data_IF_622049284896
#
_entry.id   IF_622049284896
#
_cell.length_a   1.000
_cell.length_b   1.000
_cell.length_c   1.000
_cell.angle_alpha   90.00
_cell.angle_beta   90.00
_cell.angle_gamma   90.00
#
_symmetry.space_group_name_H-M   'P 1'
#
loop_
_entity.id
_entity.type
_entity.pdbx_description
1 polymer ?
#
# COMPACT_ATOMS: atom_id res chain seq x y z
N UNK A 1 -30.04 24.33 5.32
CA UNK A 1 -29.64 24.21 3.69
C UNK A 1 -28.95 23.40 3.78
N UNK A 2 -28.65 22.08 3.59
CA UNK A 2 -27.77 20.95 2.82
C UNK A 2 -27.49 21.67 1.55
N UNK A 3 -26.42 21.65 1.78
CA UNK A 3 -26.08 21.64 -0.04
C UNK A 3 -26.23 20.42 -0.94
N UNK A 4 -27.80 20.45 -1.94
CA UNK A 4 -27.57 19.34 -2.44
C UNK A 4 -26.82 19.08 -3.69
N UNK A 5 -25.72 17.91 -3.41
CA UNK A 5 -25.21 17.64 -4.97
C UNK A 5 -26.02 16.76 -5.18
N UNK A 6 -25.97 17.49 -6.16
CA UNK A 6 -26.83 16.86 -7.43
C UNK A 6 -25.70 15.74 -8.06
N UNK A 7 -26.04 15.08 -7.87
CA UNK A 7 -24.81 13.58 -8.53
C UNK A 7 -25.15 13.66 -10.28
N UNK A 8 -24.03 14.49 -11.17
CA UNK A 8 -23.94 14.73 -12.58
C UNK A 8 -23.97 13.43 -12.52
N UNK A 9 -24.04 12.42 -13.55
CA UNK A 9 -24.26 11.25 -13.80
C UNK A 9 -22.40 10.52 -13.76
N UNK A 10 -22.29 9.55 -13.13
CA UNK A 10 -21.50 8.48 -13.50
C UNK A 10 -19.78 8.18 -12.96
N UNK A 11 -19.25 9.46 -11.81
CA UNK A 11 -17.96 9.77 -11.59
C UNK A 11 -18.00 8.90 -10.13
N UNK A 12 -17.26 8.12 -9.67
CA UNK A 12 -16.41 7.74 -8.82
C UNK A 12 -15.83 8.63 -7.37
N UNK A 13 -16.88 9.13 -6.65
CA UNK A 13 -15.87 10.27 -5.47
C UNK A 13 -15.19 9.67 -4.87
N UNK A 14 -13.78 10.33 -4.96
CA UNK A 14 -12.79 10.13 -4.34
C UNK A 14 -12.31 10.74 -3.36
N UNK A 15 -11.65 10.21 -2.23
CA UNK A 15 -11.21 10.82 -0.65
C UNK A 15 -9.88 10.28 -0.97
N UNK A 16 -8.92 11.25 -0.42
CA UNK A 16 -7.14 10.81 -0.20
C UNK A 16 -6.87 11.12 0.91
N UNK A 17 -6.86 10.14 2.09
CA UNK A 17 -5.96 10.43 3.47
C UNK A 17 -4.45 9.93 3.71
N UNK A 18 -3.86 11.19 3.66
CA UNK A 18 -2.16 11.38 3.91
C UNK A 18 -1.74 11.93 2.23
N UNK A 19 -1.17 13.25 2.55
CA UNK A 19 -0.45 14.26 1.20
C UNK A 19 1.20 14.19 1.74
N UNK A 20 1.25 12.91 1.44
CA UNK A 20 2.77 12.41 1.57
C UNK A 20 3.21 12.52 -0.33
N UNK A 21 3.93 12.15 -0.67
CA UNK A 21 4.31 11.71 -2.42
C UNK A 21 3.56 10.87 -2.88
N UNK A 22 3.21 9.82 -2.24
CA UNK A 22 2.53 8.88 -3.05
C UNK A 22 0.88 9.50 -3.21
N UNK A 23 0.11 10.45 -2.03
CA UNK A 23 -0.77 11.12 -1.93
C UNK A 23 -0.87 11.71 -2.88
N UNK A 24 -0.33 12.86 -2.85
CA UNK A 24 -0.17 13.92 -4.03
C UNK A 24 -0.05 13.80 -5.65
N UNK A 25 0.93 12.17 -5.57
CA UNK A 25 1.04 11.78 -7.37
C UNK A 25 -0.17 11.11 -7.25
N UNK A 26 -0.83 10.46 -6.68
CA UNK A 26 -2.52 10.03 -6.81
C UNK A 26 -3.72 10.98 -6.84
N UNK A 27 -3.56 12.02 -6.34
CA UNK A 27 -4.38 12.92 -6.09
C UNK A 27 -4.13 13.46 -7.49
N UNK A 28 -2.80 14.21 -8.14
CA UNK A 28 -3.17 14.74 -9.42
C UNK A 28 -3.30 13.70 -10.72
N UNK A 29 -2.99 12.54 -10.10
CA UNK A 29 -3.67 11.40 -11.34
C UNK A 29 -4.93 11.35 -11.93
N UNK A 30 -5.76 11.22 -10.18
CA UNK A 30 -7.44 11.03 -10.15
C UNK A 30 -7.75 13.13 -11.03
N UNK A 31 -7.35 14.02 -10.35
CA UNK A 31 -8.13 15.08 -10.90
C UNK A 31 -7.41 15.29 -12.62
N UNK A 32 -6.61 14.76 -12.99
CA UNK A 32 -6.63 14.82 -14.40
C UNK A 32 -6.47 14.11 -15.34
N UNK A 33 -5.85 12.67 -15.28
CA UNK A 33 -5.57 11.59 -16.08
C UNK A 33 -6.65 10.15 -15.90
N UNK A 34 -7.53 10.35 -14.85
CA UNK A 34 -8.16 8.94 -14.32
C UNK A 34 -9.91 9.86 -14.89
N UNK A 35 -10.42 8.89 -15.64
CA UNK A 35 -11.68 9.03 -16.57
C UNK A 35 -12.86 8.58 -15.11
N UNK A 36 -13.36 8.64 -15.55
CA UNK A 36 -15.01 7.86 -14.16
C UNK A 36 -14.53 8.17 -12.72
N UNK A 37 -13.94 9.40 -12.15
CA UNK A 37 -13.61 9.63 -11.18
C UNK A 37 -13.38 11.20 -10.99
N UNK A 38 -13.59 11.82 -9.46
CA UNK A 38 -13.63 12.84 -8.96
C UNK A 38 -13.10 13.01 -7.81
N UNK A 39 -11.97 13.94 -7.72
CA UNK A 39 -11.34 14.21 -6.29
C UNK A 39 -12.18 15.10 -5.78
N UNK A 40 -12.90 14.94 -4.52
CA UNK A 40 -13.63 15.16 -3.84
C UNK A 40 -13.33 15.70 -2.30
N UNK A 41 -12.49 15.05 -1.49
CA UNK A 41 -11.75 14.96 -0.21
C UNK A 41 -10.33 14.73 0.18
N UNK A 42 -9.62 16.13 0.42
CA UNK A 42 -8.26 15.63 0.78
C UNK A 42 -8.20 15.56 2.71
N UNK A 43 -7.45 14.57 2.79
CA UNK A 43 -7.04 14.79 4.20
C UNK A 43 -5.37 14.56 4.90
N UNK A 44 -4.48 15.53 5.17
CA UNK A 44 -3.43 15.37 5.76
C UNK A 44 -3.46 16.44 7.48
N UNK A 45 -1.86 15.80 8.03
CA UNK A 45 -1.74 16.16 9.55
C UNK A 45 -1.83 17.75 9.40
N UNK A 46 -1.12 18.36 8.35
CA UNK A 46 -0.99 19.89 8.21
C UNK A 46 -1.97 20.38 7.33
N UNK A 47 -3.38 21.10 7.83
CA UNK A 47 -3.93 21.79 6.97
C UNK A 47 -4.04 22.72 6.02
N UNK A 48 -2.71 23.54 6.70
CA UNK A 48 -2.41 24.90 5.58
C UNK A 48 -2.28 24.56 4.27
N UNK A 49 -0.89 23.68 4.34
CA UNK A 49 -0.06 23.16 3.09
C UNK A 49 -0.82 21.71 2.23
N UNK A 50 -2.16 21.37 3.04
CA UNK A 50 -3.10 20.79 2.19
C UNK A 50 -3.89 21.88 1.61
N UNK A 51 -4.38 22.53 1.95
CA UNK A 51 -5.35 23.54 1.28
C UNK A 51 -4.27 24.11 0.39
N UNK A 52 -3.49 24.53 0.33
CA UNK A 52 -2.74 25.10 -0.74
C UNK A 52 -2.11 24.21 -1.81
N UNK A 53 -2.34 22.61 -1.20
CA UNK A 53 -2.15 21.51 -2.53
C UNK A 53 -3.92 21.57 -2.84
N UNK A 54 -4.56 21.35 -2.50
CA UNK A 54 -6.18 21.46 -3.15
C UNK A 54 -6.85 22.44 -4.25
N UNK A 55 -6.10 23.92 -3.51
CA UNK A 55 -6.10 24.86 -4.12
C UNK A 55 -5.34 25.21 -5.57
N UNK A 56 -4.03 24.67 -5.57
CA UNK A 56 -3.54 23.75 -7.15
C UNK A 56 -3.54 22.69 -8.10
N UNK A 57 -5.33 22.23 -7.53
CA UNK A 57 -5.89 21.21 -8.18
C UNK A 57 -6.93 21.69 -9.01
N UNK A 58 -7.11 21.27 -10.27
CA UNK A 58 -8.28 21.67 -11.10
C UNK A 58 -10.17 21.55 -10.31
N UNK A 59 -10.67 20.54 -9.58
CA UNK A 59 -11.41 19.72 -8.55
C UNK A 59 -11.26 20.67 -7.03
N UNK A 60 -10.03 21.31 -6.91
CA UNK A 60 -10.52 22.26 -5.47
C UNK A 60 -10.87 21.25 -3.95
N UNK A 61 -10.49 20.24 -3.69
CA UNK A 61 -11.30 18.95 -3.33
C UNK A 61 -11.22 19.73 -1.49
N UNK A 62 -12.30 19.17 -0.86
CA UNK A 62 -12.37 19.95 0.73
C UNK A 62 -10.96 19.22 1.24
N UNK A 63 -10.80 20.03 2.09
CA UNK A 63 -9.78 19.67 3.00
C UNK A 63 -10.33 19.12 4.51
N UNK A 64 -10.67 17.60 4.94
CA UNK A 64 -11.26 17.51 5.68
C UNK A 64 -10.54 16.99 7.10
N UNK A 65 -11.06 16.14 8.10
CA UNK A 65 -10.55 15.64 8.97
C UNK A 65 -9.99 14.23 8.28
N UNK A 66 -9.12 13.09 8.97
CA UNK A 66 -9.53 11.88 8.38
C UNK A 66 -10.51 10.90 8.17
N UNK A 67 -11.50 11.40 9.99
CA UNK A 67 -12.55 10.56 10.46
C UNK A 67 -13.98 10.86 9.16
N UNK A 68 -13.94 12.43 8.69
CA UNK A 68 -14.67 12.95 7.79
C UNK A 68 -14.92 12.93 6.51
N UNK A 69 -13.66 12.44 5.70
CA UNK A 69 -13.57 11.90 4.34
C UNK A 69 -13.94 11.17 3.79
N UNK A 70 -14.52 9.98 4.40
CA UNK A 70 -15.92 8.90 3.92
C UNK A 70 -16.93 9.54 4.20
N UNK A 71 -17.56 10.40 4.42
CA UNK A 71 -18.77 11.15 4.28
C UNK A 71 -18.62 11.64 2.85
N UNK A 72 -17.75 12.28 2.42
CA UNK A 72 -17.57 13.21 1.29
C UNK A 72 -17.60 12.45 0.28
N UNK A 73 -17.23 10.97 -0.14
CA UNK A 73 -16.88 10.26 -1.18
C UNK A 73 -17.16 9.05 -1.11
N UNK A 74 -17.00 8.22 -1.97
CA UNK A 74 -17.63 6.51 -2.40
C UNK A 74 -15.98 5.88 -2.43
N UNK A 75 -14.78 6.21 -2.23
CA UNK A 75 -14.11 5.20 -2.55
C UNK A 75 -12.83 6.16 -1.85
N UNK A 76 -11.99 5.69 -0.85
CA UNK A 76 -11.26 6.04 0.24
C UNK A 76 -10.10 5.97 -0.28
N UNK A 77 -8.75 6.61 -0.62
CA UNK A 77 -7.08 6.00 -1.00
C UNK A 77 -6.25 6.36 0.03
N UNK A 78 -6.23 5.23 1.09
CA UNK A 78 -5.29 5.54 2.29
C UNK A 78 -4.04 5.88 1.96
N UNK A 79 -3.03 6.41 2.23
CA UNK A 79 -2.13 6.72 2.35
C UNK A 79 -0.86 7.49 3.36
N UNK A 80 -1.71 7.22 4.58
CA UNK A 80 -1.16 7.78 6.05
C UNK A 80 -0.72 6.78 6.59
N UNK A 81 0.34 7.44 7.80
CA UNK A 81 1.08 6.79 8.63
C UNK A 81 0.13 5.60 8.96
N UNK A 82 0.52 4.48 9.69
CA UNK A 82 -0.41 3.13 10.12
C UNK A 82 -1.72 3.43 11.33
N UNK A 83 -0.47 4.56 11.85
CA UNK A 83 -0.94 4.78 13.05
C UNK A 83 -1.92 5.64 13.44
N UNK A 84 -3.05 6.06 11.89
CA UNK A 84 -4.36 6.32 11.76
C UNK A 84 -4.83 5.60 11.20
N UNK A 85 -4.12 4.78 10.84
CA UNK A 85 -5.38 3.39 9.96
C UNK A 85 -6.69 3.40 10.13
N UNK A 86 -7.45 2.86 11.37
CA UNK A 86 -8.33 2.76 11.63
C UNK A 86 -8.96 3.33 11.46
N UNK A 87 -8.86 4.83 11.99
CA UNK A 87 -9.90 6.84 12.09
C UNK A 87 -10.03 6.67 10.84
N UNK A 88 -9.35 6.58 9.38
CA UNK A 88 -9.74 6.22 8.30
C UNK A 88 -10.77 5.08 7.46
N UNK A 89 -9.95 3.78 8.00
CA UNK A 89 -10.38 2.85 7.41
C UNK A 89 -12.20 2.28 8.05
N UNK A 90 -12.24 2.17 9.51
CA UNK A 90 -13.51 2.27 9.83
C UNK A 90 -14.37 2.87 9.37
N UNK A 91 -14.56 4.00 9.40
CA UNK A 91 -15.62 5.23 8.77
C UNK A 91 -16.17 4.86 7.34
N UNK A 92 -14.76 4.27 6.71
CA UNK A 92 -14.98 3.87 5.43
C UNK A 92 -16.24 2.13 5.05
N UNK A 93 -15.56 1.71 6.05
CA UNK A 93 -16.44 -0.61 6.02
C UNK A 93 -17.94 0.02 6.38
N UNK A 94 -17.97 0.86 7.48
CA UNK A 94 -18.77 0.29 8.22
C UNK A 94 -19.74 1.72 7.31
N UNK A 95 -19.55 2.52 6.40
CA UNK A 95 -20.33 3.04 5.24
C UNK A 95 -20.45 2.11 3.82
N UNK A 96 -20.35 1.09 4.04
CA UNK A 96 -20.16 0.33 2.57
C UNK A 96 -19.12 0.63 1.58
N UNK A 97 -18.30 1.17 1.73
CA UNK A 97 -17.52 2.20 0.74
C UNK A 97 -16.40 1.37 -0.03
N UNK A 98 -15.75 1.83 -1.24
CA UNK A 98 -14.16 1.37 -1.54
C UNK A 98 -13.58 1.55 -0.52
N UNK A 99 -12.30 1.05 0.19
CA UNK A 99 -11.27 1.52 0.73
C UNK A 99 -10.20 0.74 0.05
N UNK A 100 -9.12 1.59 -0.58
CA UNK A 100 -7.37 1.15 -1.54
C UNK A 100 -7.05 1.34 0.02
N UNK A 101 -6.20 0.52 0.87
CA UNK A 101 -5.29 0.60 1.55
C UNK A 101 -3.97 0.05 0.99
N UNK A 102 -2.84 1.38 1.54
CA UNK A 102 -1.49 1.23 1.24
C UNK A 102 -0.59 0.65 2.20
N UNK A 103 -1.23 0.61 3.22
CA UNK A 103 -0.59 0.49 4.61
C UNK A 103 -1.14 -1.00 4.79
N UNK A 104 -0.77 -2.29 4.24
CA UNK A 104 -1.21 -3.05 4.07
C UNK A 104 -1.08 -3.86 5.65
N UNK A 105 0.51 -3.60 6.19
CA UNK A 105 0.71 -4.06 7.36
C UNK A 105 -0.67 -3.65 8.65
N UNK A 106 -0.69 -2.59 8.64
CA UNK A 106 -2.22 -1.83 9.14
C UNK A 106 -3.03 -3.04 9.48
N UNK A 107 -3.53 -3.24 8.27
CA UNK A 107 -4.71 -4.16 7.95
C UNK A 107 -5.02 -5.19 8.36
N UNK A 108 -3.26 -6.06 8.58
CA UNK A 108 -3.13 -7.19 9.90
C UNK A 108 -3.58 -6.99 10.77
N UNK A 109 -3.39 -6.09 11.33
CA UNK A 109 -3.95 -5.43 12.86
C UNK A 109 -5.29 -4.91 13.15
N UNK A 110 -6.09 -4.63 11.88
CA UNK A 110 -7.46 -4.39 11.95
C UNK A 110 -8.06 -5.28 11.19
N UNK A 111 -7.72 -6.78 10.97
CA UNK A 111 -8.74 -7.88 10.65
C UNK A 111 -10.07 -7.67 10.44
N UNK A 112 -10.90 -7.48 11.58
CA UNK A 112 -11.73 -7.04 12.36
C UNK A 112 -12.82 -6.40 10.80
N UNK A 113 -12.09 -5.16 10.03
CA UNK A 113 -12.33 -4.81 8.93
C UNK A 113 -13.14 -5.28 8.14
N UNK A 114 -12.39 -6.24 7.71
CA UNK A 114 -12.71 -7.29 6.24
C UNK A 114 -14.09 -8.01 6.90
N UNK A 115 -14.35 -8.68 8.28
CA UNK A 115 -15.42 -9.02 8.68
C UNK A 115 -16.47 -8.24 8.26
N UNK A 116 -15.84 -6.87 8.73
CA UNK A 116 -17.19 -5.52 8.55
C UNK A 116 -17.51 -5.65 7.28
N UNK A 117 -16.54 -5.58 6.45
CA UNK A 117 -16.55 -5.40 5.12
C UNK A 117 -17.74 -6.41 4.46
N UNK A 118 -17.36 -7.80 4.83
CA UNK A 118 -18.65 -8.94 4.42
C UNK A 118 -19.94 -8.17 4.47
N UNK A 119 -20.02 -7.51 5.55
CA UNK A 119 -21.46 -7.72 6.45
C UNK A 119 -22.11 -6.47 5.80
N UNK A 120 -21.48 -5.05 5.36
CA UNK A 120 -21.81 -3.94 4.91
C UNK A 120 -21.62 -3.47 3.67
N UNK A 121 -21.02 -4.77 3.19
CA UNK A 121 -20.88 -4.55 1.15
C UNK A 121 -19.60 -3.77 0.59
N UNK A 122 -19.32 -2.90 2.39
CA UNK A 122 -17.65 -2.08 1.43
C UNK A 122 -16.82 -3.14 0.71
N UNK A 123 -16.03 -2.63 0.39
CA UNK A 123 -14.76 -3.88 -1.06
C UNK A 123 -13.59 -2.78 -0.31
N UNK A 124 -12.30 -3.76 0.07
CA UNK A 124 -11.24 -3.46 0.66
C UNK A 124 -10.06 -4.05 -0.37
N UNK A 125 -9.80 -2.45 -1.24
CA UNK A 125 -8.48 -2.79 -2.44
C UNK A 125 -6.77 -2.98 -1.39
N UNK A 126 -6.16 -3.93 -1.52
CA UNK A 126 -4.83 -3.97 -1.81
C UNK A 126 -4.13 -3.58 -2.92
N UNK A 127 -3.43 -2.81 -2.98
CA UNK A 127 -2.80 -2.82 -4.47
C UNK A 127 -1.23 -3.33 -4.85
N UNK A 128 -0.62 -4.12 -5.88
CA UNK A 128 0.47 -4.59 -5.46
C UNK A 128 1.69 -3.49 -5.00
N UNK A 129 1.13 -2.18 -5.22
CA UNK A 129 2.65 -1.51 -4.33
C UNK A 129 3.71 -1.43 -5.37
N UNK A 130 4.90 -1.86 -4.30
CA UNK A 130 6.07 -2.16 -4.39
C UNK A 130 6.63 -3.06 -5.02
N UNK A 131 5.86 -3.86 -5.06
CA UNK A 131 6.06 -5.68 -6.00
C UNK A 131 5.72 -5.86 -7.10
N UNK A 132 5.99 -6.85 -7.64
CA UNK A 132 5.36 -7.09 -8.90
C UNK A 132 4.53 -8.54 -8.54
N UNK A 133 3.53 -9.07 -9.69
CA UNK A 133 3.48 -10.57 -9.83
C UNK A 133 2.53 -10.86 -8.91
N UNK A 134 1.48 -10.09 -8.04
CA UNK A 134 0.54 -10.44 -7.05
C UNK A 134 -0.15 -11.61 -8.00
N UNK A 135 -0.73 -11.68 -9.11
CA UNK A 135 -1.52 -11.77 -9.56
C UNK A 135 -1.36 -13.59 -10.17
N UNK A 136 0.24 -13.61 -10.69
CA UNK A 136 0.51 -15.15 -10.65
C UNK A 136 0.75 -15.63 -9.36
N UNK A 137 0.74 -14.96 -7.73
CA UNK A 137 0.99 -15.51 -6.47
C UNK A 137 -0.78 -15.86 -6.40
N UNK A 138 -1.70 -14.71 -6.93
CA UNK A 138 -3.08 -15.38 -6.56
C UNK A 138 -3.65 -16.51 -7.40
N UNK A 139 -3.09 -16.61 -8.80
CA UNK A 139 -3.11 -17.37 -9.54
C UNK A 139 -2.79 -19.15 -8.67
N UNK A 140 -1.54 -18.83 -7.99
CA UNK A 140 -1.01 -20.17 -7.61
C UNK A 140 -1.57 -20.33 -7.03
N UNK A 141 -2.56 -19.50 -5.36
CA UNK A 141 -2.60 -19.57 -4.49
C UNK A 141 -4.49 -20.36 -4.78
N UNK A 142 -4.71 -20.07 -5.85
CA UNK A 142 -5.80 -21.31 -6.34
C UNK A 142 -5.75 -22.91 -6.17
N UNK A 143 -4.12 -23.15 -6.13
CA UNK A 143 -3.76 -24.69 -5.89
C UNK A 143 -3.38 -25.09 -4.38
N UNK A 144 -2.31 -25.81 -4.68
CA UNK A 144 -1.46 -26.25 -3.33
C UNK A 144 -0.25 -25.69 -3.61
N UNK A 145 0.18 -24.40 -2.61
CA UNK A 145 1.30 -23.59 -2.70
C UNK A 145 2.36 -24.76 -1.64
N UNK A 146 3.26 -25.00 -1.43
CA UNK A 146 3.99 -25.52 -0.92
C UNK A 146 5.23 -24.32 -0.17
N UNK A 147 5.79 -23.52 -0.68
CA UNK A 147 6.13 -22.35 -0.53
C UNK A 147 6.34 -21.24 -0.96
N UNK A 148 6.06 -19.88 -0.47
CA UNK A 148 6.65 -18.47 -0.80
C UNK A 148 7.38 -17.99 0.12
N UNK A 149 8.37 -17.21 -0.32
CA UNK A 149 9.52 -16.98 0.38
C UNK A 149 9.88 -15.74 -0.76
N UNK A 150 10.12 -14.39 0.41
CA UNK A 150 10.38 -13.09 -0.27
C UNK A 150 11.63 -12.64 0.63
N UNK A 151 12.66 -12.49 -0.52
CA UNK A 151 14.04 -11.94 0.16
C UNK A 151 14.33 -10.24 -0.23
N UNK A 152 14.18 -9.70 0.88
CA UNK A 152 14.51 -8.06 0.88
C UNK A 152 16.01 -7.59 0.70
N UNK A 153 16.63 -7.20 0.51
CA UNK A 153 17.90 -6.45 0.32
C UNK A 153 17.67 -4.78 0.38
N UNK A 154 18.56 -4.10 1.18
CA UNK A 154 18.47 -2.93 1.82
C UNK A 154 20.02 -2.67 1.56
N UNK A 155 20.42 -1.13 1.35
CA UNK A 155 20.94 -0.14 1.89
C UNK A 155 21.61 -0.24 2.95
N UNK A 156 22.62 -0.24 3.80
CA UNK A 156 22.60 0.04 5.23
C UNK A 156 21.98 0.83 5.73
N UNK A 157 21.70 1.80 4.90
CA UNK A 157 20.62 3.25 5.48
C UNK A 157 19.39 2.96 5.57
N UNK A 158 18.89 2.01 4.74
CA UNK A 158 17.49 1.85 4.83
C UNK A 158 17.25 0.89 5.95
N UNK A 159 18.09 0.52 6.79
CA UNK A 159 18.06 -0.21 7.94
C UNK A 159 18.01 0.37 9.67
N UNK A 160 18.54 1.17 9.49
CA UNK A 160 19.02 2.31 10.38
C UNK A 160 17.60 2.43 11.45
N UNK A 161 16.51 2.64 10.92
CA UNK A 161 15.70 3.17 11.31
C UNK A 161 14.78 1.70 12.32
N UNK A 162 14.56 0.56 11.70
CA UNK A 162 14.02 -0.48 11.70
C UNK A 162 14.08 -0.58 13.50
N UNK A 163 13.01 -0.72 14.44
CA UNK A 163 12.55 -1.21 15.78
C UNK A 163 13.79 -2.94 15.98
N UNK A 164 13.42 -3.63 15.26
CA UNK A 164 14.19 -4.64 15.38
C UNK A 164 15.60 -4.62 15.32
N UNK A 165 16.27 -3.61 14.98
CA UNK A 165 17.64 -3.26 14.81
C UNK A 165 18.18 -2.37 16.02
N UNK A 166 17.13 -1.88 16.74
CA UNK A 166 17.75 -0.67 17.81
C UNK A 166 18.71 -0.88 18.42
N UNK A 167 18.84 -2.59 19.31
CA UNK A 167 19.85 -3.04 19.91
C UNK A 167 20.64 -4.35 19.07
N UNK A 168 20.72 -3.92 17.91
CA UNK A 168 21.42 -4.93 17.14
C UNK A 168 22.08 -4.29 15.63
N UNK A 169 22.81 -2.79 16.18
CA UNK A 169 23.24 -1.57 15.34
C UNK A 169 24.28 -2.38 14.84
N UNK A 170 25.25 -3.16 16.10
CA UNK A 170 26.38 -3.89 15.49
C UNK A 170 26.10 -4.59 14.26
N UNK A 171 25.40 -5.46 14.10
CA UNK A 171 25.71 -6.17 13.16
C UNK A 171 25.73 -5.50 11.61
N UNK A 172 25.43 -4.24 11.42
CA UNK A 172 25.16 -3.33 9.93
C UNK A 172 26.94 -2.76 10.43
N UNK A 173 27.43 -2.57 11.33
CA UNK A 173 28.87 -1.82 11.38
C UNK A 173 29.73 -2.39 10.37
N UNK A 174 30.60 -2.09 9.85
CA UNK A 174 31.72 -2.25 8.99
C UNK A 174 31.55 -4.00 8.08
N UNK A 175 30.55 -3.84 8.06
CA UNK A 175 29.92 -5.20 6.88
C UNK A 175 30.16 -4.69 5.27
N UNK A 176 31.24 -5.69 5.12
CA UNK A 176 31.62 -5.45 3.65
C UNK A 176 31.44 -6.59 2.43
N UNK A 177 30.05 -7.41 3.34
CA UNK A 177 29.59 -8.54 2.44
C UNK A 177 27.65 -8.28 3.22
N UNK A 178 26.94 -8.49 2.21
CA UNK A 178 25.43 -9.09 2.57
C UNK A 178 25.05 -9.59 3.68
N UNK A 179 24.58 -8.84 4.81
CA UNK A 179 24.14 -9.35 5.88
C UNK A 179 22.44 -9.71 6.24
N UNK A 180 22.77 -10.70 6.32
CA UNK A 180 20.95 -11.60 6.90
C UNK A 180 20.96 -10.42 8.45
N UNK A 181 19.84 -9.82 8.52
CA UNK A 181 19.05 -9.42 9.78
C UNK A 181 17.91 -9.62 10.10
N UNK A 182 17.81 -10.56 9.19
CA UNK A 182 16.10 -10.93 9.72
C UNK A 182 15.98 -12.53 8.82
N UNK A 183 14.94 -13.43 9.53
CA UNK A 183 14.70 -14.38 8.89
C UNK A 183 13.38 -14.88 9.88
N UNK A 184 11.92 -15.03 9.11
CA UNK A 184 11.15 -15.44 9.62
C UNK A 184 9.70 -15.33 8.84
N UNK A 185 8.43 -15.44 9.26
CA UNK A 185 7.63 -14.89 8.52
C UNK A 185 7.31 -13.26 8.41
N UNK A 186 6.28 -13.38 7.38
CA UNK A 186 5.39 -11.76 7.40
C UNK A 186 5.31 -11.23 8.62
N UNK A 187 4.40 -11.94 9.38
CA UNK A 187 3.47 -11.59 10.51
C UNK A 187 4.78 -11.23 11.68
N UNK A 188 5.68 -12.05 11.95
CA UNK A 188 6.74 -11.71 12.77
C UNK A 188 7.57 -10.41 12.35
N UNK A 189 7.96 -10.38 10.97
CA UNK A 189 8.57 -9.23 10.47
C UNK A 189 7.66 -7.63 10.96
N UNK A 190 6.45 -7.71 11.45
CA UNK A 190 5.22 -7.27 11.56
C UNK A 190 6.05 -5.75 12.29
N UNK A 191 6.21 -6.19 13.77
CA UNK A 191 6.83 -5.55 14.72
C UNK A 191 7.84 -4.68 14.64
N UNK A 192 8.97 -5.77 13.73
CA UNK A 192 10.70 -4.96 14.01
C UNK A 192 10.77 -4.59 12.32
N UNK A 193 10.10 -4.66 11.14
CA UNK A 193 10.67 -3.65 9.86
C UNK A 193 8.92 -3.34 9.30
N UNK A 194 8.41 -2.38 10.05
CA UNK A 194 7.27 -1.72 9.99
C UNK A 194 7.35 -1.00 8.40
N UNK A 195 8.78 -0.11 7.94
CA UNK A 195 8.72 0.12 6.46
C UNK A 195 8.63 -1.11 5.50
N UNK A 196 9.05 -2.13 6.25
CA UNK A 196 9.39 -3.42 4.80
C UNK A 196 8.17 -4.23 4.66
N UNK A 197 7.17 -3.69 6.16
CA UNK A 197 6.14 -5.14 6.43
C UNK A 197 4.80 -4.41 5.04
N UNK A 198 4.42 -3.79 4.18
CA UNK A 198 3.45 -3.35 3.71
C UNK A 198 3.87 -4.32 2.35
N UNK A 199 5.00 -4.41 2.03
CA UNK A 199 5.34 -5.08 0.79
C UNK A 199 4.98 -6.75 1.14
N UNK A 200 5.80 -7.40 2.03
CA UNK A 200 5.63 -8.30 2.39
C UNK A 200 4.32 -9.29 3.67
N UNK A 201 3.45 -8.53 3.35
CA UNK A 201 2.25 -8.34 3.78
C UNK A 201 1.24 -8.19 2.67
N UNK A 202 1.44 -7.78 1.45
CA UNK A 202 0.75 -7.78 0.38
C UNK A 202 0.94 -9.06 -0.19
N UNK A 203 2.08 -9.44 -0.18
CA UNK A 203 2.12 -10.89 -0.67
C UNK A 203 1.56 -12.03 -0.48
N UNK A 204 1.78 -11.86 1.22
CA UNK A 204 1.29 -12.71 2.12
C UNK A 204 -0.51 -12.61 1.93
N UNK A 205 -0.93 -11.49 1.97
CA UNK A 205 -2.52 -11.75 1.45
C UNK A 205 -2.85 -11.91 0.02
N UNK A 206 -2.26 -12.06 -1.00
CA UNK A 206 -2.10 -12.51 -2.09
C UNK A 206 -1.91 -14.06 -2.38
N UNK A 207 -0.97 -14.48 -1.18
CA UNK A 207 -0.65 -16.12 -0.91
C UNK A 207 -1.39 -16.94 -0.17
N UNK A 208 -0.35 -17.19 0.48
CA UNK A 208 -0.42 -18.11 1.37
C UNK A 208 -0.83 -18.04 3.04
N UNK A 209 -1.01 -16.09 2.98
CA UNK A 209 -1.32 -15.94 4.09
C UNK A 209 0.34 -15.34 5.18
N UNK A 210 -0.06 -14.70 6.22
CA UNK A 210 1.41 -14.31 7.04
C UNK A 210 2.08 -14.85 7.76
N UNK A 211 1.33 -16.08 8.04
CA UNK A 211 1.94 -17.09 8.58
C UNK A 211 2.48 -17.97 8.41
N UNK A 212 2.81 -18.31 7.17
CA UNK A 212 3.35 -19.29 5.65
C UNK A 212 4.28 -18.45 4.64
N UNK A 213 3.96 -17.04 4.60
CA UNK A 213 4.72 -16.52 3.56
C UNK A 213 6.34 -16.33 4.49
N UNK A 214 7.30 -16.59 4.35
CA UNK A 214 8.78 -16.90 4.55
C UNK A 214 9.21 -15.14 4.23
N UNK A 215 10.53 -14.13 4.87
CA UNK A 215 10.84 -13.50 4.71
C UNK A 215 12.20 -13.44 5.27
N UNK A 216 12.94 -13.12 4.23
CA UNK A 216 14.16 -12.53 4.88
C UNK A 216 14.82 -11.27 4.42
N UNK A 217 15.38 -10.60 5.53
CA UNK A 217 16.05 -9.18 5.09
C UNK A 217 17.50 -9.02 5.48
N UNK A 218 17.89 -8.22 4.37
CA UNK A 218 19.16 -8.56 4.34
C UNK A 218 19.85 -7.22 4.15
N UNK A 219 20.93 -6.64 4.85
CA UNK A 219 22.04 -5.25 4.78
C UNK A 219 22.34 -5.90 3.40
N UNK A 220 22.45 -4.88 2.34
CA UNK A 220 23.48 -5.05 1.34
C UNK A 220 24.62 -4.04 1.36
N UNK A 221 25.93 -3.80 1.47
CA UNK A 221 26.80 -2.68 1.79
C UNK A 221 27.02 -2.60 -0.10
N UNK A 222 26.77 -3.24 -1.38
CA UNK A 222 26.89 -2.84 -2.65
C UNK A 222 25.62 -2.11 -3.42
N UNK A 223 24.03 -2.36 -2.29
CA UNK A 223 23.18 -2.12 -3.14
C UNK A 223 22.81 -0.43 -2.56
N UNK A 224 22.57 0.57 -3.84
CA UNK A 224 21.85 2.16 -3.98
C UNK A 224 20.58 1.79 -3.79
N UNK A 225 19.67 0.60 -3.68
CA UNK A 225 18.64 1.07 -3.82
C UNK A 225 17.65 -0.65 -2.90
N UNK A 226 16.78 -0.40 -2.49
CA UNK A 226 16.27 -1.61 -2.12
C UNK A 226 15.65 -2.45 -3.25
N UNK A 227 15.73 -4.22 -2.88
CA UNK A 227 15.68 -5.04 -3.99
C UNK A 227 14.98 -5.88 -2.84
N UNK A 228 13.59 -6.72 -4.26
CA UNK A 228 12.70 -7.87 -3.57
C UNK A 228 13.14 -8.86 -4.53
N UNK A 229 13.12 -10.10 -4.12
CA UNK A 229 12.75 -11.33 -4.81
C UNK A 229 11.76 -12.10 -3.64
N UNK A 230 10.94 -12.43 -4.75
CA UNK A 230 9.66 -13.34 -4.49
C UNK A 230 9.69 -14.86 -5.47
N UNK A 231 9.65 -16.17 -4.27
CA UNK A 231 9.98 -17.09 -4.87
C UNK A 231 8.55 -17.85 -4.38
N UNK A 232 8.28 -18.54 -5.60
CA UNK A 232 6.76 -19.56 -5.53
C UNK A 232 6.66 -20.48 -5.66
N UNK A 233 6.59 -21.79 -4.98
CA UNK A 233 6.52 -23.43 -5.51
C UNK A 233 5.22 -23.38 -5.12
N UNK A 234 4.80 -24.40 -6.59
CA UNK A 234 3.46 -24.65 -6.57
C UNK A 234 2.87 -25.69 -7.35
N UNK A 235 2.12 -26.31 -6.85
CA UNK A 235 1.81 -27.64 -7.82
C UNK A 235 1.39 -27.15 -9.40
N UNK A 236 1.08 -25.97 -9.43
CA UNK A 236 0.40 -25.45 -10.75
C UNK A 236 1.75 -24.59 -11.69
N UNK A 237 2.68 -24.17 -10.44
CA UNK A 237 3.75 -23.64 -11.27
C UNK A 237 4.99 -23.47 -10.23
N UNK A 238 6.02 -23.54 -10.70
CA UNK A 238 7.45 -23.16 -9.80
C UNK A 238 7.97 -21.22 -10.46
N UNK A 239 8.07 -20.65 -9.59
CA UNK A 239 8.36 -19.49 -10.66
C UNK A 239 9.21 -18.31 -9.11
N UNK A 240 9.64 -17.58 -9.88
CA UNK A 240 11.18 -16.22 -9.25
C UNK A 240 10.71 -15.06 -9.97
N UNK A 241 10.53 -13.60 -9.08
CA UNK A 241 10.27 -12.57 -9.52
C UNK A 241 11.07 -11.40 -8.46
N UNK A 242 11.61 -10.68 -9.38
CA UNK A 242 12.86 -9.73 -8.65
C UNK A 242 12.55 -8.24 -9.10
N UNK A 243 12.49 -7.41 -8.17
CA UNK A 243 12.59 -5.80 -8.79
C UNK A 243 13.45 -5.15 -7.68
N UNK A 244 13.52 -4.19 -8.46
CA UNK A 244 14.76 -3.02 -8.07
C UNK A 244 14.21 -1.77 -8.53
N UNK A 245 13.42 -1.22 -7.19
CA UNK A 245 12.64 -0.24 -7.31
C UNK A 245 13.64 1.01 -7.18
N UNK A 246 12.99 1.77 -8.22
CA UNK A 246 13.40 3.50 -7.97
C UNK A 246 12.96 4.21 -6.96
N UNK A 247 13.76 4.97 -6.23
CA UNK A 247 13.27 6.18 -4.88
C UNK A 247 12.52 6.68 -5.45
N UNK A 248 11.29 7.42 -4.70
CA UNK A 248 10.71 8.63 -4.60
C UNK A 248 11.14 9.64 -4.09
N UNK A 249 11.10 10.77 -3.69
CA UNK A 249 11.70 11.34 -2.84
C UNK A 249 11.51 11.20 -1.51
N UNK A 250 10.78 10.37 -1.34
CA UNK A 250 11.04 8.96 0.00
C UNK A 250 11.64 8.16 -0.88
N UNK A 251 13.07 8.17 -0.65
CA UNK A 251 13.95 6.53 -0.42
C UNK A 251 13.51 5.12 0.36
N UNK A 252 12.74 5.62 0.83
CA UNK A 252 12.08 3.87 1.45
C UNK A 252 10.81 3.78 0.59
N UNK A 253 10.27 4.51 -0.30
CA UNK A 253 9.31 4.09 -1.12
C UNK A 253 9.47 3.89 -2.41
N UNK A 254 8.87 2.84 -3.31
CA UNK A 254 9.44 2.60 -4.71
C UNK A 254 8.32 3.74 -5.62
N UNK A 255 8.84 4.61 -6.79
CA UNK A 255 7.76 5.66 -7.83
C UNK A 255 6.47 4.85 -8.05
N UNK A 256 6.67 3.15 -7.99
CA UNK A 256 6.14 2.49 -8.76
C UNK A 256 4.57 2.23 -7.91
N UNK A 257 4.64 2.64 -6.58
CA UNK A 257 3.66 2.68 -5.40
C UNK A 257 2.57 3.39 -5.89
N UNK A 258 2.87 4.71 -5.96
CA UNK A 258 1.47 5.58 -6.16
C UNK A 258 0.85 5.21 -7.92
N UNK A 259 1.86 4.59 -8.74
CA UNK A 259 1.66 4.01 -10.13
C UNK A 259 0.73 2.67 -10.33
N UNK A 260 1.05 1.77 -8.74
CA UNK A 260 0.03 0.95 -8.98
C UNK A 260 -1.32 1.11 -8.47
N UNK A 261 -1.61 1.86 -7.96
CA UNK A 261 -2.93 2.58 -7.22
C UNK A 261 -3.45 3.70 -8.51
N UNK A 262 -2.77 4.49 -9.45
CA UNK A 262 -3.54 4.86 -10.79
C UNK A 262 -3.88 4.10 -11.61
N UNK A 263 -3.17 2.67 -11.79
CA UNK A 263 -3.28 1.40 -12.41
C UNK A 263 -4.53 0.39 -12.02
N UNK A 264 -4.66 0.60 -10.79
CA UNK A 264 -5.90 -0.05 -10.32
C UNK A 264 -6.94 1.12 -10.41
N UNK A 265 -6.98 2.15 -10.34
CA UNK A 265 -8.17 2.92 -10.71
C UNK A 265 -8.24 2.84 -11.62
N UNK A 266 -7.66 3.14 -12.90
CA UNK A 266 -7.64 3.23 -13.90
C UNK A 266 -8.60 1.36 -14.90
N UNK A 267 -8.06 0.26 -14.20
CA UNK A 267 -8.73 -0.69 -14.60
C UNK A 267 -9.94 -0.78 -14.53
N UNK A 268 -10.66 0.06 -13.23
CA UNK A 268 -11.65 0.44 -12.68
C UNK A 268 -13.18 0.56 -13.51
N UNK A 269 -12.06 1.56 -14.78
CA UNK A 269 -12.81 2.34 -15.29
C UNK A 269 -12.79 2.30 -17.14
N UNK A 270 -11.41 1.39 -17.54
CA UNK A 270 -11.14 0.65 -19.00
C UNK A 270 -11.91 -0.57 -19.27
N UNK A 271 -12.21 -0.57 -20.69
CA UNK A 271 -12.94 -1.17 -21.33
C UNK A 271 -11.88 -2.48 -21.80
N UNK A 272 -10.90 -2.42 -21.58
CA UNK A 272 -9.93 -3.60 -21.57
C UNK A 272 -9.22 -3.57 -20.07
N UNK A 273 -9.01 -4.90 -20.03
CA UNK A 273 -8.41 -4.88 -18.27
C UNK A 273 -7.29 -6.27 -18.84
N UNK A 274 -6.13 -6.10 -18.21
CA UNK A 274 -5.28 -6.81 -18.20
C UNK A 274 -4.34 -7.20 -17.04
N UNK A 275 -4.78 -8.69 -16.85
CA UNK A 275 -4.47 -9.80 -15.39
C UNK A 275 -5.64 -9.21 -14.46
N UNK A 276 -5.27 -9.73 -13.43
CA UNK A 276 -6.22 -9.50 -12.53
C UNK A 276 -6.50 -8.31 -11.94
#
# INVERSE_FOLDING_TARGET
MTPSWTTAAGRTRVGIVGLGPVGRAVARAVDGSLDGYLLTALSARRPAPAQEFADSLPSRPAVLRAQEVADACDLVIECAPAAIFDQIAQPVVEQGKTLVVLSAGALLNSWHLVDTARTTGATILVPTGALLGLDAVQAAAEGVVHSVRMTTRKPLRGLLDAPYLQDRRHLLGGATEPVRVFSGTAREAASGFPANLNVAVALALAGVGPDRTELEIWADPDLDRNTHQITVEADSASFSMSIANVPSENVKTGLITALSVVVLLRKRTSALQIGT
#
